data_IF_855452994608
#
_entry.id   IF_855452994608
#
_cell.length_a   1.000
_cell.length_b   1.000
_cell.length_c   1.000
_cell.angle_alpha   90.00
_cell.angle_beta   90.00
_cell.angle_gamma   90.00
#
_symmetry.space_group_name_H-M   'P 1'
#
loop_
_entity.id
_entity.type
_entity.pdbx_description
1 polymer ?
#
# COMPACT_ATOMS: atom_id res chain seq x y z
N UNK A 1 -50.44 34.91 17.46
CA UNK A 1 -50.12 34.56 16.33
C UNK A 1 -48.29 33.53 16.52
N UNK A 2 -47.90 32.34 17.11
CA UNK A 2 -46.53 32.00 17.03
C UNK A 2 -46.09 31.58 15.16
N UNK A 3 -44.92 32.35 15.10
CA UNK A 3 -44.24 32.04 13.81
C UNK A 3 -43.72 30.92 14.09
N UNK A 4 -44.34 30.07 13.40
CA UNK A 4 -43.45 28.49 13.28
C UNK A 4 -42.23 28.86 12.43
N UNK A 5 -41.31 28.85 13.33
CA UNK A 5 -39.83 28.67 13.17
C UNK A 5 -39.99 27.45 11.92
N UNK A 6 -39.49 28.37 10.47
CA UNK A 6 -39.20 27.48 9.56
C UNK A 6 -37.51 27.11 9.71
N UNK A 7 -37.74 25.79 10.31
CA UNK A 7 -36.27 24.95 10.77
C UNK A 7 -36.17 24.38 8.86
N UNK A 8 -36.03 25.20 7.86
CA UNK A 8 -35.04 24.79 6.94
C UNK A 8 -34.07 25.28 6.93
N UNK A 9 -32.90 23.60 5.98
CA UNK A 9 -32.14 23.99 5.67
C UNK A 9 -31.30 25.37 5.74
N UNK A 10 -31.99 26.16 4.68
CA UNK A 10 -31.95 27.26 4.20
C UNK A 10 -31.67 28.57 5.67
N UNK A 11 -31.73 28.39 6.21
CA UNK A 11 -31.25 29.27 7.40
C UNK A 11 -30.02 29.18 7.92
N UNK A 12 -29.25 28.08 7.58
CA UNK A 12 -27.64 27.45 7.96
C UNK A 12 -26.68 28.36 7.45
N UNK A 13 -25.91 28.67 7.72
CA UNK A 13 -24.47 29.57 6.84
C UNK A 13 -23.87 28.56 6.34
N UNK A 14 -23.33 29.18 4.70
CA UNK A 14 -22.58 28.05 4.29
C UNK A 14 -21.35 26.87 4.43
N UNK A 15 -21.01 27.51 5.73
CA UNK A 15 -19.68 26.82 5.99
C UNK A 15 -20.47 25.47 6.96
N UNK A 16 -21.59 25.66 7.69
CA UNK A 16 -22.37 24.94 8.67
C UNK A 16 -22.83 23.79 7.15
N UNK A 17 -23.17 24.02 6.04
CA UNK A 17 -24.06 23.02 4.86
C UNK A 17 -22.78 22.22 4.41
N UNK A 18 -21.78 22.91 4.43
CA UNK A 18 -20.80 22.61 3.60
C UNK A 18 -20.29 21.67 4.77
N UNK A 19 -20.19 21.38 5.63
CA UNK A 19 -19.72 20.46 6.92
C UNK A 19 -20.90 19.18 6.86
N UNK A 20 -21.97 19.83 6.56
CA UNK A 20 -23.13 18.45 6.59
C UNK A 20 -22.91 17.98 5.27
N UNK A 21 -22.74 18.78 3.80
CA UNK A 21 -22.61 17.93 2.86
C UNK A 21 -20.87 17.12 2.50
N UNK A 22 -20.27 17.39 3.62
CA UNK A 22 -19.09 16.83 3.49
C UNK A 22 -19.13 15.19 3.97
N UNK A 23 -20.35 14.85 4.59
CA UNK A 23 -20.05 13.38 5.03
C UNK A 23 -20.96 12.58 4.25
N UNK A 24 -21.21 13.22 2.70
CA UNK A 24 -21.86 12.43 1.66
C UNK A 24 -21.07 12.09 0.62
N UNK A 25 -21.00 10.87 0.44
CA UNK A 25 -20.14 10.21 -0.76
C UNK A 25 -20.10 10.90 -2.08
N UNK A 26 -19.45 10.51 -2.61
CA UNK A 26 -18.99 11.41 -4.04
C UNK A 26 -20.65 11.06 -5.12
N UNK A 27 -21.07 10.15 -5.10
CA UNK A 27 -22.46 9.63 -5.98
C UNK A 27 -23.32 11.02 -5.45
N UNK A 28 -23.69 10.77 -3.95
CA UNK A 28 -24.85 11.66 -3.16
C UNK A 28 -24.23 13.40 -3.53
N UNK A 29 -23.15 13.52 -3.37
CA UNK A 29 -22.78 14.88 -3.39
C UNK A 29 -23.11 15.13 -5.13
N UNK A 30 -22.43 14.61 -6.05
CA UNK A 30 -23.46 15.00 -7.40
C UNK A 30 -24.57 14.85 -7.10
N UNK A 31 -25.57 13.75 -6.75
CA UNK A 31 -27.41 14.07 -6.63
C UNK A 31 -27.89 15.41 -5.76
N UNK A 32 -27.21 15.48 -4.88
CA UNK A 32 -27.44 16.62 -3.93
C UNK A 32 -27.03 18.01 -4.59
N UNK A 33 -26.36 18.79 -5.97
CA UNK A 33 -26.20 19.46 -6.82
C UNK A 33 -27.56 19.82 -7.65
N UNK A 34 -28.49 18.99 -7.55
CA UNK A 34 -29.80 18.81 -8.67
C UNK A 34 -31.10 19.52 -7.68
N UNK A 35 -30.70 19.32 -6.31
CA UNK A 35 -31.68 19.92 -5.07
C UNK A 35 -31.98 21.03 -5.38
N UNK A 36 -31.19 22.40 -5.44
CA UNK A 36 -31.20 23.71 -5.64
C UNK A 36 -30.39 24.56 -6.00
N UNK A 37 -29.92 25.71 -6.73
CA UNK A 37 -29.02 26.28 -6.99
C UNK A 37 -28.18 26.71 -5.91
N UNK A 38 -28.83 27.11 -4.67
CA UNK A 38 -27.52 27.38 -3.32
C UNK A 38 -26.97 25.92 -3.20
N UNK A 39 -27.25 24.70 -3.67
CA UNK A 39 -26.71 23.20 -3.26
C UNK A 39 -25.53 22.89 -4.45
N UNK A 40 -26.27 23.59 -5.55
CA UNK A 40 -25.25 22.96 -6.72
C UNK A 40 -24.31 24.20 -6.53
N UNK A 41 -24.24 25.29 -5.83
CA UNK A 41 -22.82 25.70 -5.75
C UNK A 41 -22.18 25.60 -4.85
N UNK A 42 -23.10 25.38 -3.68
CA UNK A 42 -21.89 24.49 -2.38
C UNK A 42 -21.29 23.32 -2.59
N UNK A 43 -21.80 22.18 -3.36
CA UNK A 43 -21.05 21.17 -4.09
C UNK A 43 -19.75 21.54 -4.60
N UNK A 44 -19.94 22.55 -5.35
CA UNK A 44 -18.28 22.69 -5.49
C UNK A 44 -17.16 23.35 -4.57
N UNK A 45 -17.49 23.30 -3.86
CA UNK A 45 -16.68 23.76 -2.67
C UNK A 45 -15.09 23.07 -2.77
N UNK A 46 -14.31 23.45 -3.12
CA UNK A 46 -12.87 22.26 -3.01
C UNK A 46 -12.89 21.77 -1.76
N UNK A 47 -13.53 22.20 -0.48
CA UNK A 47 -13.16 21.64 0.76
C UNK A 47 -13.84 19.91 0.37
N UNK A 48 -14.63 20.05 -0.05
CA UNK A 48 -15.54 18.42 -0.28
C UNK A 48 -15.16 17.74 -1.63
N UNK A 49 -14.10 18.16 -2.42
CA UNK A 49 -13.13 17.21 -3.15
C UNK A 49 -11.80 16.94 -2.59
N UNK A 50 -11.18 17.10 -1.56
CA UNK A 50 -9.65 17.10 -1.14
C UNK A 50 -10.10 15.34 -1.33
N UNK A 51 -11.09 15.14 -1.09
CA UNK A 51 -10.39 12.58 -1.05
C UNK A 51 -11.71 12.60 -1.72
N UNK A 52 -11.77 11.86 -2.86
CA UNK A 52 -12.44 11.18 -3.92
C UNK A 52 -12.26 9.54 -3.72
N UNK A 53 -13.25 9.36 -3.32
CA UNK A 53 -13.44 7.77 -3.44
C UNK A 53 -14.77 7.54 -4.55
N UNK A 54 -13.78 6.88 -5.71
CA UNK A 54 -14.95 6.13 -6.43
C UNK A 54 -14.98 4.69 -6.37
N UNK A 55 -14.11 4.39 -5.63
CA UNK A 55 -14.24 2.46 -5.71
C UNK A 55 -15.11 2.01 -5.43
N UNK A 56 -16.03 2.41 -4.48
CA UNK A 56 -17.66 1.90 -4.42
C UNK A 56 -18.44 1.73 -4.86
N UNK A 57 -18.61 3.34 -6.39
CA UNK A 57 -19.37 3.96 -7.07
C UNK A 57 -19.29 2.81 -8.22
N UNK A 58 -20.39 1.82 -8.53
CA UNK A 58 -20.68 0.93 -9.28
C UNK A 58 -21.09 1.68 -10.52
N UNK A 59 -20.17 1.04 -11.78
CA UNK A 59 -20.29 1.66 -13.13
C UNK A 59 -19.97 3.35 -13.61
N UNK A 60 -18.89 3.10 -12.84
CA UNK A 60 -18.12 4.47 -13.31
C UNK A 60 -17.57 3.97 -14.37
N UNK A 61 -17.94 5.06 -15.60
CA UNK A 61 -17.45 5.35 -16.92
C UNK A 61 -15.68 6.26 -17.02
N UNK A 62 -15.46 5.87 -18.01
CA UNK A 62 -14.31 7.36 -18.58
C UNK A 62 -15.10 8.38 -18.64
N UNK A 63 -16.69 8.68 -19.27
CA UNK A 63 -17.45 9.79 -19.77
C UNK A 63 -17.74 10.39 -17.98
N UNK A 64 -17.82 9.57 -17.27
CA UNK A 64 -18.21 10.13 -15.55
C UNK A 64 -17.05 10.48 -15.20
N UNK A 65 -15.94 9.96 -15.00
CA UNK A 65 -14.66 10.72 -14.99
C UNK A 65 -14.38 12.08 -15.41
N UNK A 66 -14.64 11.98 -16.95
CA UNK A 66 -14.63 13.52 -17.20
C UNK A 66 -15.55 14.76 -17.00
N UNK A 67 -16.77 14.08 -16.53
CA UNK A 67 -17.67 15.34 -15.95
C UNK A 67 -17.23 15.51 -14.48
N UNK A 68 -16.48 14.52 -13.90
CA UNK A 68 -16.41 15.28 -12.74
C UNK A 68 -15.12 15.88 -12.70
N UNK A 69 -13.98 15.63 -13.41
CA UNK A 69 -12.97 16.11 -13.62
C UNK A 69 -13.34 17.59 -13.84
N UNK A 70 -14.17 18.35 -14.94
CA UNK A 70 -14.47 19.39 -15.49
C UNK A 70 -15.49 20.31 -14.53
N UNK A 71 -16.25 19.21 -14.01
CA UNK A 71 -16.87 20.21 -12.84
C UNK A 71 -17.07 20.29 -11.67
N UNK A 72 -15.82 19.63 -10.89
CA UNK A 72 -15.69 19.19 -9.02
C UNK A 72 -14.58 18.96 -8.97
N UNK A 73 -13.50 18.56 -9.66
CA UNK A 73 -12.47 17.95 -9.20
C UNK A 73 -11.27 19.23 -9.72
N UNK A 74 -10.13 20.10 -8.42
CA UNK A 74 -10.01 20.80 -9.14
C UNK A 74 -8.45 21.18 -8.32
N UNK A 75 -7.40 22.13 -7.56
CA UNK A 75 -6.72 22.43 -7.20
C UNK A 75 -6.65 21.86 -5.50
N UNK A 76 -8.17 21.39 -5.13
CA UNK A 76 -8.01 21.16 -4.02
C UNK A 76 -7.82 19.47 -3.71
N UNK A 77 -8.25 19.06 -4.62
CA UNK A 77 -7.90 17.27 -4.40
C UNK A 77 -6.94 17.23 -4.33
N UNK A 78 -6.36 15.94 -3.30
CA UNK A 78 -5.64 15.08 -2.29
C UNK A 78 -4.94 14.12 -2.52
N UNK A 79 -6.56 13.28 -2.82
CA UNK A 79 -6.33 11.86 -2.94
C UNK A 79 -7.65 11.66 -3.70
N UNK A 80 -6.89 10.80 -4.73
CA UNK A 80 -8.15 10.03 -5.59
C UNK A 80 -8.13 8.35 -6.05
N UNK A 81 -9.11 7.84 -5.37
CA UNK A 81 -9.05 6.34 -5.78
C UNK A 81 -10.38 6.19 -6.91
N UNK A 82 -9.69 5.45 -7.59
CA UNK A 82 -10.56 4.75 -8.77
C UNK A 82 -10.38 3.41 -9.08
N UNK A 83 -11.71 2.83 -9.34
CA UNK A 83 -12.47 1.45 -9.43
C UNK A 83 -12.20 1.50 -11.11
N UNK A 84 -11.70 0.65 -11.49
CA UNK A 84 -11.91 0.08 -13.34
C UNK A 84 -12.80 -0.89 -13.72
N UNK A 85 -12.90 -1.50 -14.82
CA UNK A 85 -13.43 -2.85 -15.07
C UNK A 85 -12.60 -3.29 -15.95
N UNK A 86 -11.84 -3.96 -15.68
CA UNK A 86 -10.54 -4.66 -15.95
C UNK A 86 -10.97 -6.11 -17.61
N UNK A 87 -12.37 -6.23 -17.36
CA UNK A 87 -13.08 -7.29 -18.49
C UNK A 87 -13.74 -6.89 -18.75
N UNK A 88 -14.09 -5.15 -19.01
CA UNK A 88 -14.97 -4.61 -19.84
C UNK A 88 -14.33 -4.39 -21.21
N UNK A 89 -14.19 -5.60 -21.80
CA UNK A 89 -13.60 -4.75 -23.70
C UNK A 89 -14.48 -4.32 -24.38
N UNK A 90 -15.92 -3.86 -24.19
CA UNK A 90 -16.78 -3.34 -25.10
C UNK A 90 -16.94 -2.27 -24.97
N UNK A 91 -15.73 -1.37 -23.52
CA UNK A 91 -16.27 0.20 -23.24
C UNK A 91 -15.33 0.83 -23.67
N UNK A 92 -14.41 0.71 -24.35
CA UNK A 92 -13.16 1.40 -24.34
C UNK A 92 -11.74 1.49 -23.13
N UNK A 93 -11.01 2.48 -22.99
CA UNK A 93 -10.30 2.46 -22.27
C UNK A 93 -10.88 3.34 -20.69
N UNK A 94 -10.79 2.66 -19.89
CA UNK A 94 -11.15 3.69 -18.53
C UNK A 94 -10.70 4.89 -18.09
N UNK A 95 -8.98 4.57 -18.33
CA UNK A 95 -8.18 5.97 -18.07
C UNK A 95 -7.31 5.92 -19.64
N UNK A 96 -7.55 7.37 -20.22
CA UNK A 96 -6.57 7.82 -21.35
C UNK A 96 -5.57 8.52 -20.71
N UNK A 97 -4.45 9.04 -22.09
CA UNK A 97 -3.41 9.85 -21.70
C UNK A 97 -4.03 11.60 -21.38
N UNK A 98 -4.90 12.10 -22.36
CA UNK A 98 -5.63 13.01 -22.64
C UNK A 98 -6.62 13.29 -21.05
N UNK A 99 -7.34 11.70 -20.42
CA UNK A 99 -7.68 12.28 -18.85
C UNK A 99 -6.71 12.49 -18.35
N UNK A 100 -5.27 11.94 -18.19
CA UNK A 100 -4.56 12.11 -17.07
C UNK A 100 -3.39 13.33 -17.44
N UNK A 101 -3.62 13.99 -18.14
CA UNK A 101 -2.75 15.43 -18.75
C UNK A 101 -4.01 16.27 -18.50
N UNK A 102 -5.33 16.37 -18.86
CA UNK A 102 -6.00 16.93 -17.90
C UNK A 102 -6.22 17.06 -16.16
N UNK A 103 -6.14 15.92 -15.70
CA UNK A 103 -5.50 15.14 -14.15
C UNK A 103 -4.74 16.52 -13.89
N UNK A 104 -3.70 16.38 -14.48
CA UNK A 104 -2.60 16.41 -14.24
C UNK A 104 -2.18 18.30 -14.16
N UNK A 105 -2.83 19.21 -14.88
CA UNK A 105 -3.41 20.64 -15.03
C UNK A 105 -4.37 21.07 -14.07
N UNK A 106 -5.02 20.21 -13.98
CA UNK A 106 -6.46 20.88 -13.20
C UNK A 106 -5.84 20.57 -11.73
N UNK A 107 -5.46 19.51 -11.35
CA UNK A 107 -4.94 18.51 -9.55
C UNK A 107 -3.92 19.06 -9.43
N UNK A 108 -3.12 20.04 -9.73
CA UNK A 108 -1.53 20.14 -9.00
C UNK A 108 -1.06 19.71 -7.60
N UNK A 109 -2.15 19.73 -6.93
CA UNK A 109 -1.95 19.28 -5.46
C UNK A 109 -2.24 17.85 -5.48
N UNK A 110 -2.74 16.86 -5.99
CA UNK A 110 -2.81 15.90 -6.21
C UNK A 110 -1.70 14.73 -5.52
N UNK A 111 -1.92 14.44 -4.12
CA UNK A 111 -0.72 13.20 -3.67
C UNK A 111 -0.65 12.34 -3.95
N UNK A 112 -1.71 11.49 -3.24
CA UNK A 112 -2.63 9.85 -3.71
C UNK A 112 -3.04 9.82 -4.58
N UNK A 113 -2.97 8.75 -5.34
CA UNK A 113 -3.84 7.87 -6.56
C UNK A 113 -3.91 6.66 -6.10
N UNK A 114 -5.04 5.84 -6.05
CA UNK A 114 -5.50 4.71 -6.01
C UNK A 114 -6.14 4.00 -7.02
N UNK A 115 -5.86 3.40 -7.90
CA UNK A 115 -6.57 2.40 -9.21
C UNK A 115 -6.50 0.93 -8.53
N UNK A 116 -7.81 0.35 -9.06
CA UNK A 116 -8.10 -0.62 -8.50
C UNK A 116 -8.73 -1.59 -10.03
N UNK A 117 -8.68 -2.77 -10.53
CA UNK A 117 -8.97 -3.48 -11.52
C UNK A 117 -8.62 -2.67 -12.68
N UNK A 118 -8.12 -1.95 -12.96
CA UNK A 118 -7.71 -0.69 -13.86
C UNK A 118 -6.41 -1.52 -15.04
N UNK A 119 -6.94 -1.63 -16.63
CA UNK A 119 -6.14 -1.53 -17.53
C UNK A 119 -5.31 -0.25 -17.85
N UNK A 120 -3.98 -0.15 -17.51
CA UNK A 120 -3.33 1.17 -17.87
C UNK A 120 -2.21 0.00 -19.01
N UNK A 121 -2.46 -0.54 -19.83
CA UNK A 121 -1.45 -0.76 -20.97
C UNK A 121 -1.55 0.31 -22.00
N UNK A 122 -2.68 0.94 -21.96
CA UNK A 122 -2.91 2.40 -22.96
C UNK A 122 -1.82 2.98 -22.79
N UNK A 123 -1.62 3.15 -21.09
CA UNK A 123 -0.69 4.68 -20.94
C UNK A 123 0.64 4.03 -21.30
N UNK A 124 1.52 5.30 -21.83
CA UNK A 124 2.86 5.33 -22.42
C UNK A 124 3.81 5.11 -21.07
N UNK A 125 3.46 5.68 -20.56
CA UNK A 125 4.52 5.88 -19.07
C UNK A 125 3.87 6.28 -17.64
N UNK A 126 4.51 6.43 -16.35
CA UNK A 126 3.81 6.73 -15.21
C UNK A 126 4.25 8.53 -14.96
N UNK A 127 5.19 9.07 -16.12
CA UNK A 127 5.66 10.37 -16.51
C UNK A 127 4.46 11.22 -16.68
N UNK A 128 3.17 10.83 -17.15
CA UNK A 128 1.82 11.29 -17.38
C UNK A 128 1.46 11.92 -15.82
N UNK A 129 1.64 11.39 -14.87
CA UNK A 129 0.65 11.32 -13.23
C UNK A 129 1.15 12.67 -13.06
N UNK A 130 0.49 13.41 -12.48
CA UNK A 130 0.81 14.60 -11.62
C UNK A 130 2.10 14.84 -10.59
N UNK A 131 3.31 16.13 -10.84
CA UNK A 131 4.07 16.40 -10.67
C UNK A 131 4.57 15.85 -8.99
N UNK A 132 2.70 16.13 -8.70
CA UNK A 132 2.87 16.33 -6.83
C UNK A 132 2.58 15.18 -6.30
N UNK A 133 2.13 13.95 -7.20
CA UNK A 133 1.96 12.48 -6.70
C UNK A 133 3.45 11.90 -6.05
N UNK A 134 2.75 11.51 -4.42
CA UNK A 134 3.84 11.32 -3.93
C UNK A 134 3.68 9.84 -3.91
N UNK A 135 2.31 9.01 -3.68
CA UNK A 135 1.71 7.79 -3.63
C UNK A 135 1.00 7.12 -3.97
N UNK A 136 1.51 6.18 -4.83
CA UNK A 136 0.87 5.77 -6.02
C UNK A 136 0.35 3.88 -5.85
N UNK A 137 -0.74 3.68 -5.82
CA UNK A 137 -1.16 2.08 -5.29
C UNK A 137 -2.18 1.22 -6.41
N UNK A 138 -1.62 0.57 -6.92
CA UNK A 138 -1.77 -0.28 -8.00
C UNK A 138 -2.25 -1.29 -6.83
N UNK A 139 -3.60 -1.94 -7.76
CA UNK A 139 -4.37 -3.06 -7.12
C UNK A 139 -5.38 -3.69 -8.10
N UNK A 140 -4.80 -5.03 -8.56
CA UNK A 140 -5.71 -5.77 -9.77
C UNK A 140 -5.59 -5.46 -10.68
N UNK A 141 -3.95 -4.04 -11.65
CA UNK A 141 -4.25 -3.61 -12.76
C UNK A 141 -3.10 -4.53 -13.35
N UNK A 142 -3.54 -3.80 -14.93
CA UNK A 142 -2.22 -4.11 -15.54
C UNK A 142 -1.67 -3.41 -16.31
N UNK A 143 -0.57 -2.93 -16.91
CA UNK A 143 0.67 -2.17 -16.62
C UNK A 143 1.19 -2.52 -17.80
N UNK A 144 1.87 -1.56 -19.13
CA UNK A 144 2.69 -2.40 -20.08
C UNK A 144 4.41 -2.24 -18.95
N UNK A 145 5.14 -2.45 -20.26
CA UNK A 145 6.22 -3.10 -19.73
C UNK A 145 7.38 -1.80 -19.06
N UNK A 146 7.00 -0.40 -19.89
CA UNK A 146 7.56 0.76 -20.18
C UNK A 146 6.96 1.94 -18.73
N UNK A 147 5.79 1.34 -18.54
CA UNK A 147 5.17 1.90 -17.13
C UNK A 147 6.15 2.74 -16.52
N UNK A 148 7.10 2.13 -15.90
CA UNK A 148 7.90 2.50 -14.22
C UNK A 148 9.24 3.20 -15.37
N UNK A 149 9.81 3.34 -16.19
CA UNK A 149 10.29 4.00 -17.13
C UNK A 149 10.67 5.48 -16.99
N UNK A 150 11.70 5.85 -16.52
CA UNK A 150 11.52 7.12 -16.39
C UNK A 150 12.81 7.94 -17.80
N UNK A 151 12.18 8.36 -18.54
CA UNK A 151 13.55 8.92 -19.45
C UNK A 151 14.20 9.65 -18.75
N UNK A 152 15.94 10.24 -18.68
CA UNK A 152 16.23 10.80 -17.72
C UNK A 152 16.10 12.28 -18.05
N UNK A 153 15.28 12.87 -19.33
CA UNK A 153 15.48 13.89 -19.45
C UNK A 153 13.79 15.08 -19.49
N UNK A 154 12.85 14.13 -18.43
CA UNK A 154 11.66 14.54 -18.59
C UNK A 154 11.57 15.58 -17.29
N UNK A 155 11.62 17.08 -17.33
CA UNK A 155 11.31 17.72 -16.56
C UNK A 155 9.79 17.53 -16.01
N UNK A 156 9.44 17.81 -14.88
CA UNK A 156 7.90 17.61 -14.00
C UNK A 156 7.83 16.42 -13.69
N UNK A 157 8.73 15.77 -13.19
CA UNK A 157 8.49 13.82 -12.73
C UNK A 157 7.66 14.21 -11.44
N UNK A 158 6.84 13.19 -11.11
CA UNK A 158 6.20 12.86 -10.37
C UNK A 158 7.24 11.98 -9.25
N UNK A 159 7.41 12.52 -8.11
CA UNK A 159 8.61 12.32 -6.63
C UNK A 159 7.76 11.47 -5.89
N UNK A 160 7.50 9.96 -6.53
CA UNK A 160 6.59 8.71 -5.79
C UNK A 160 7.36 8.01 -5.20
N UNK A 161 7.34 8.31 -3.33
CA UNK A 161 7.93 7.99 -2.25
C UNK A 161 7.46 6.70 -1.92
N UNK A 162 5.97 6.50 -1.86
CA UNK A 162 5.67 5.21 -1.38
C UNK A 162 4.78 4.62 -2.97
N UNK A 163 5.20 3.22 -2.78
CA UNK A 163 4.62 2.54 -4.20
C UNK A 163 4.15 1.17 -3.20
N UNK A 164 2.71 0.71 -3.87
CA UNK A 164 2.25 -0.10 -3.50
C UNK A 164 1.91 -0.78 -4.62
N UNK A 165 1.82 -2.14 -4.83
CA UNK A 165 1.32 -3.14 -5.65
C UNK A 165 0.86 -4.17 -5.49
N UNK A 166 -0.58 -4.57 -5.72
CA UNK A 166 -0.92 -5.56 -5.48
C UNK A 166 -1.85 -6.59 -6.23
N UNK A 167 -1.78 -8.25 -6.25
CA UNK A 167 -2.04 -8.52 -7.45
C UNK A 167 -2.03 -7.78 -8.80
N UNK A 168 -0.76 -7.45 -8.93
CA UNK A 168 -0.34 -6.57 -10.92
C UNK A 168 0.40 -8.32 -11.20
N UNK A 169 -0.47 -8.51 -12.23
CA UNK A 169 0.16 -9.99 -13.13
C UNK A 169 1.07 -9.02 -14.12
N UNK A 170 1.01 -8.64 -14.78
CA UNK A 170 2.08 -7.68 -15.82
C UNK A 170 2.81 -7.70 -14.81
N UNK A 171 3.75 -6.94 -13.77
CA UNK A 171 4.76 -6.24 -13.49
C UNK A 171 5.72 -7.68 -12.94
N UNK A 172 6.71 -7.39 -13.17
CA UNK A 172 8.23 -8.14 -13.54
C UNK A 172 9.37 -7.57 -13.02
N UNK A 173 10.55 -8.44 -12.87
CA UNK A 173 11.58 -7.83 -12.80
C UNK A 173 12.40 -6.94 -13.29
N UNK A 174 11.80 -6.57 -14.61
CA UNK A 174 11.96 -5.71 -16.14
C UNK A 174 11.47 -4.32 -15.28
N UNK A 175 10.08 -4.52 -14.84
CA UNK A 175 9.55 -2.83 -14.26
C UNK A 175 10.34 -2.71 -12.73
N UNK A 176 11.00 -3.58 -12.11
CA UNK A 176 11.89 -3.53 -11.08
C UNK A 176 13.08 -2.95 -11.43
N UNK A 177 13.74 -3.51 -12.38
CA UNK A 177 14.88 -2.56 -12.91
C UNK A 177 14.52 -0.81 -12.87
N UNK A 178 13.33 -0.51 -13.57
CA UNK A 178 12.65 0.70 -14.14
C UNK A 178 12.91 1.65 -12.74
N UNK A 179 12.44 0.79 -11.38
CA UNK A 179 12.26 1.75 -10.09
C UNK A 179 13.43 1.69 -9.27
N UNK A 180 14.93 0.78 -9.90
CA UNK A 180 15.85 1.02 -9.44
C UNK A 180 15.95 3.22 -9.99
N UNK A 181 16.29 3.26 -10.53
CA UNK A 181 15.85 4.87 -11.07
C UNK A 181 15.43 5.85 -10.25
N UNK A 182 14.12 5.77 -8.89
CA UNK A 182 13.35 6.01 -8.35
C UNK A 182 14.19 6.66 -6.84
N UNK A 183 14.65 7.93 -6.92
CA UNK A 183 15.58 8.24 -5.95
C UNK A 183 15.06 8.46 -4.55
N UNK A 184 13.34 8.72 -4.86
CA UNK A 184 11.85 9.26 -3.88
C UNK A 184 11.85 8.10 -3.22
N UNK A 185 12.14 6.97 -3.64
CA UNK A 185 10.97 5.94 -3.22
C UNK A 185 11.76 5.88 -1.54
N UNK A 186 10.49 5.56 -0.82
CA UNK A 186 11.01 5.29 1.04
C UNK A 186 10.22 4.04 1.42
N UNK A 187 9.03 3.76 0.62
CA UNK A 187 8.51 2.62 0.55
C UNK A 187 7.51 1.97 -0.19
N UNK A 188 8.11 0.54 -0.25
CA UNK A 188 7.71 -0.30 -1.57
C UNK A 188 6.65 -1.60 -0.80
N UNK A 189 5.82 -2.02 -1.63
CA UNK A 189 5.43 -3.08 -1.42
C UNK A 189 4.46 -3.65 -2.13
N UNK A 190 5.32 -4.92 -2.38
CA UNK A 190 5.36 -5.56 -3.01
C UNK A 190 4.30 -7.30 -2.88
N UNK A 191 2.66 -7.25 -2.90
CA UNK A 191 1.99 -8.40 -2.53
C UNK A 191 1.49 -9.06 -3.81
N UNK A 192 1.21 -10.52 -3.90
CA UNK A 192 0.77 -11.03 -4.88
C UNK A 192 1.38 -10.93 -6.35
N UNK A 193 2.30 -10.94 -6.04
CA UNK A 193 3.23 -10.98 -8.13
C UNK A 193 3.80 -11.79 -8.37
N UNK A 194 3.66 -12.56 -9.12
CA UNK A 194 3.95 -14.42 -9.50
C UNK A 194 5.09 -13.51 -10.66
N UNK A 195 5.57 -12.76 -11.09
CA UNK A 195 6.75 -12.45 -12.29
C UNK A 195 7.73 -11.76 -11.40
N UNK A 196 7.50 -11.53 -10.17
CA UNK A 196 9.04 -10.79 -9.46
C UNK A 196 10.02 -11.63 -8.89
N UNK A 197 11.20 -12.14 -9.15
CA UNK A 197 12.06 -12.59 -8.31
C UNK A 197 12.87 -11.87 -7.07
N UNK A 198 13.45 -12.94 -6.45
CA UNK A 198 14.20 -12.37 -5.83
C UNK A 198 15.73 -12.14 -6.31
N UNK A 199 15.58 -12.66 -7.45
CA UNK A 199 16.87 -12.02 -8.29
C UNK A 199 17.07 -10.59 -8.71
N UNK A 200 15.52 -10.45 -9.41
CA UNK A 200 14.97 -9.31 -9.62
C UNK A 200 15.07 -8.31 -8.98
N UNK A 201 14.21 -8.04 -7.70
CA UNK A 201 15.09 -7.24 -6.52
C UNK A 201 16.00 -6.82 -6.03
N UNK A 202 17.25 -8.09 -5.80
CA UNK A 202 18.63 -8.09 -5.83
C UNK A 202 19.40 -7.32 -6.51
N UNK A 203 19.08 -7.42 -7.81
CA UNK A 203 19.48 -6.21 -8.85
C UNK A 203 18.94 -4.72 -9.46
N UNK A 204 17.89 -4.30 -7.99
CA UNK A 204 17.48 -2.97 -8.04
C UNK A 204 18.52 -2.19 -7.09
N UNK A 205 19.65 -3.13 -6.44
CA UNK A 205 20.56 -2.45 -5.87
C UNK A 205 22.10 -2.82 -6.75
N UNK A 206 22.28 -1.80 -7.30
CA UNK A 206 23.87 -2.16 -7.92
C UNK A 206 24.95 -2.05 -6.75
N UNK A 207 25.75 -2.35 -6.76
CA UNK A 207 27.23 -2.34 -5.94
C UNK A 207 27.78 -0.97 -6.02
N UNK A 208 27.67 -0.23 -5.22
CA UNK A 208 28.03 1.05 -4.96
C UNK A 208 26.96 2.42 -5.85
N UNK A 209 25.52 1.67 -6.01
CA UNK A 209 24.77 2.85 -6.35
C UNK A 209 23.57 3.21 -5.22
N UNK A 210 23.51 4.47 -4.88
CA UNK A 210 22.58 4.95 -3.88
C UNK A 210 21.13 4.88 -4.36
N UNK A 211 20.56 3.65 -5.20
CA UNK A 211 19.05 3.42 -5.64
C UNK A 211 18.38 2.51 -5.04
N UNK A 212 17.46 2.98 -4.44
CA UNK A 212 16.44 2.26 -3.71
C UNK A 212 17.12 2.58 -1.87
N UNK A 213 18.25 3.23 -1.81
CA UNK A 213 19.49 3.49 -0.89
C UNK A 213 18.27 4.29 0.67
N UNK A 214 17.08 4.88 0.27
CA UNK A 214 16.69 5.51 1.47
C UNK A 214 15.16 4.61 1.27
N UNK A 215 15.23 3.19 1.16
CA UNK A 215 14.06 2.30 1.19
C UNK A 215 14.05 2.62 2.91
N UNK A 216 12.72 2.89 3.56
CA UNK A 216 12.73 2.97 4.77
C UNK A 216 11.87 1.47 5.20
N UNK A 217 10.78 1.17 4.17
CA UNK A 217 10.20 0.47 4.28
C UNK A 217 9.69 -0.84 3.37
N UNK A 218 9.77 -1.86 3.81
CA UNK A 218 9.09 -2.87 2.61
C UNK A 218 8.59 -3.71 3.21
N UNK A 219 7.62 -4.15 2.25
CA UNK A 219 6.87 -5.38 2.14
C UNK A 219 6.60 -6.37 1.46
N UNK A 220 7.05 -7.26 1.70
CA UNK A 220 6.92 -9.00 0.24
C UNK A 220 5.69 -9.85 1.13
N UNK A 221 5.03 -10.09 0.50
CA UNK A 221 3.93 -10.88 0.51
C UNK A 221 3.96 -11.89 -0.67
N UNK A 222 3.69 -13.46 -0.17
CA UNK A 222 3.81 -14.36 -0.90
C UNK A 222 5.13 -14.55 -1.46
N UNK A 223 6.28 -14.76 -0.92
CA UNK A 223 7.38 -15.10 -1.53
C UNK A 223 7.72 -16.47 -0.81
N UNK A 224 8.36 -17.35 -1.52
CA UNK A 224 8.71 -19.01 -1.33
C UNK A 224 10.35 -18.59 -0.55
N UNK A 225 10.27 -19.60 0.59
CA UNK A 225 11.50 -19.63 1.26
C UNK A 225 12.85 -19.40 0.34
N UNK A 226 13.13 -19.89 -0.74
CA UNK A 226 14.10 -19.89 -1.39
C UNK A 226 14.41 -18.48 -2.55
N UNK A 227 13.36 -17.80 -2.59
CA UNK A 227 13.46 -16.30 -2.88
C UNK A 227 13.98 -16.31 -1.66
N UNK A 228 13.34 -15.99 -0.36
CA UNK A 228 13.74 -14.64 0.86
C UNK A 228 15.56 -15.29 1.03
N UNK A 229 15.62 -16.73 1.05
CA UNK A 229 17.23 -16.99 1.35
C UNK A 229 18.42 -16.12 0.21
N UNK A 230 17.73 -16.02 -1.24
CA UNK A 230 18.24 -15.32 -1.97
C UNK A 230 18.15 -13.70 -2.52
N UNK A 231 17.55 -13.34 -1.48
CA UNK A 231 17.53 -12.03 -1.34
C UNK A 231 18.16 -11.18 -0.70
N UNK A 232 18.98 -11.72 0.34
CA UNK A 232 20.08 -11.36 1.70
C UNK A 232 19.77 -10.17 1.76
N UNK A 233 18.59 -10.06 2.64
CA UNK A 233 17.74 -8.77 2.86
C UNK A 233 18.99 -7.70 3.63
N UNK A 234 19.89 -8.48 4.64
CA UNK A 234 20.85 -7.47 5.61
C UNK A 234 21.43 -7.21 4.69
N UNK A 235 22.23 -6.93 3.46
CA UNK A 235 22.84 -6.52 2.64
C UNK A 235 22.75 -5.80 1.59
N UNK A 236 21.69 -5.47 1.22
CA UNK A 236 20.71 -4.81 0.20
C UNK A 236 20.30 -3.65 0.75
N UNK A 237 19.70 -3.67 2.01
CA UNK A 237 19.17 -2.01 2.44
C UNK A 237 19.32 -2.01 4.03
N UNK A 238 20.52 -1.54 4.14
CA UNK A 238 21.01 -1.01 5.52
C UNK A 238 19.94 -0.32 6.39
N UNK A 239 19.61 1.05 5.89
CA UNK A 239 18.85 1.59 6.47
C UNK A 239 17.41 1.07 6.76
N UNK A 240 16.74 -0.01 6.30
CA UNK A 240 15.87 -0.27 6.17
C UNK A 240 15.15 -0.46 7.92
N UNK A 241 14.07 0.62 7.96
CA UNK A 241 13.43 0.62 9.41
C UNK A 241 12.04 -0.39 9.36
N UNK A 242 11.49 -0.44 8.33
CA UNK A 242 10.11 -1.46 8.55
C UNK A 242 10.16 -2.62 7.53
N UNK A 243 9.72 -3.56 7.81
CA UNK A 243 9.90 -4.74 7.14
C UNK A 243 8.63 -5.59 7.15
N UNK A 244 7.59 -5.73 6.70
CA UNK A 244 6.71 -6.55 6.46
C UNK A 244 6.83 -8.10 5.49
N UNK A 245 6.87 -9.29 5.97
CA UNK A 245 7.34 -10.36 5.29
C UNK A 245 5.58 -11.62 5.53
N UNK A 246 5.22 -11.88 4.49
CA UNK A 246 3.94 -13.34 4.48
C UNK A 246 4.78 -13.63 3.33
N UNK A 247 3.94 -15.31 3.77
CA UNK A 247 4.18 -16.34 2.71
C UNK A 247 4.46 -17.62 3.68
N UNK A 248 4.61 -19.14 2.51
CA UNK A 248 3.62 -20.43 3.52
C UNK A 248 5.91 -20.64 4.24
N UNK A 249 7.00 -20.03 4.39
CA UNK A 249 7.94 -20.69 4.52
C UNK A 249 8.58 -19.14 4.56
N UNK A 250 9.00 -19.03 5.70
CA UNK A 250 9.80 -17.42 5.71
C UNK A 250 10.98 -18.25 6.61
N UNK A 251 10.86 -19.03 7.50
CA UNK A 251 11.99 -19.33 8.66
C UNK A 251 13.52 -19.13 8.22
N UNK A 252 13.79 -20.09 7.56
CA UNK A 252 15.51 -19.67 6.98
C UNK A 252 15.89 -17.88 6.84
N UNK A 253 15.09 -17.44 5.81
CA UNK A 253 15.00 -16.15 5.38
C UNK A 253 15.22 -14.81 6.60
N UNK A 254 14.59 -14.88 7.73
CA UNK A 254 14.68 -14.65 8.66
C UNK A 254 16.29 -14.55 9.43
N UNK A 255 16.86 -15.44 9.48
CA UNK A 255 18.96 -15.29 9.50
C UNK A 255 19.38 -14.68 8.84
N UNK A 256 18.34 -13.23 7.68
CA UNK A 256 19.09 -12.60 6.99
C UNK A 256 18.62 -10.98 7.39
N UNK A 257 17.32 -11.60 7.67
CA UNK A 257 16.48 -9.95 8.62
C UNK A 257 17.10 -9.74 9.71
N UNK A 258 18.49 -10.58 10.67
CA UNK A 258 19.47 -10.62 11.84
C UNK A 258 20.34 -9.61 11.08
N UNK A 259 20.69 -9.39 9.92
CA UNK A 259 21.51 -8.57 9.40
C UNK A 259 20.88 -6.20 9.59
N UNK A 260 19.65 -6.57 10.01
CA UNK A 260 19.22 -5.16 9.81
C UNK A 260 18.85 -4.35 10.66
N UNK A 261 20.48 -3.91 11.06
CA UNK A 261 20.40 -3.10 12.25
C UNK A 261 19.69 -1.82 12.92
N UNK A 262 18.99 -1.17 11.65
CA UNK A 262 18.02 -0.33 11.96
C UNK A 262 16.52 -0.44 12.15
N UNK A 263 16.14 -1.81 11.85
CA UNK A 263 15.05 -2.46 11.87
C UNK A 263 14.19 -1.92 13.55
N UNK A 264 13.53 -1.49 13.14
CA UNK A 264 12.45 -0.94 14.57
C UNK A 264 10.88 -1.73 14.28
N UNK A 265 10.54 -2.28 13.61
CA UNK A 265 9.13 -2.70 13.62
C UNK A 265 9.08 -4.07 12.31
N UNK A 266 8.86 -4.98 12.85
CA UNK A 266 8.95 -6.17 11.98
C UNK A 266 7.52 -6.99 12.12
N UNK A 267 6.75 -7.28 10.73
CA UNK A 267 5.58 -8.58 10.81
C UNK A 267 5.74 -9.15 10.02
N UNK A 268 5.50 -10.50 11.08
CA UNK A 268 5.15 -11.11 10.26
C UNK A 268 3.70 -12.27 9.60
N UNK A 269 3.25 -12.33 9.30
CA UNK A 269 1.79 -12.90 8.16
C UNK A 269 1.88 -14.01 7.22
N UNK A 270 0.90 -14.68 8.34
CA UNK A 270 0.68 -16.24 7.08
C UNK A 270 1.81 -16.79 6.88
N UNK A 271 2.47 -17.04 7.92
CA UNK A 271 3.90 -18.46 7.51
C UNK A 271 4.14 -19.10 8.39
N UNK A 272 4.73 -19.98 8.31
CA UNK A 272 5.01 -21.32 9.90
C UNK A 272 6.51 -20.89 9.67
N UNK A 273 6.68 -20.97 10.93
CA UNK A 273 8.25 -19.93 11.59
C UNK A 273 8.34 -21.37 12.36
N UNK A 274 9.54 -21.27 12.65
CA UNK A 274 10.56 -22.63 13.75
C UNK A 274 10.50 -21.57 14.53
N UNK A 275 10.06 -21.59 15.98
CA UNK A 275 10.62 -20.88 17.66
C UNK A 275 11.34 -20.62 17.63
N UNK A 276 12.83 -21.37 17.43
CA UNK A 276 14.07 -21.08 18.35
C UNK A 276 15.06 -20.51 16.60
N UNK A 277 14.58 -20.80 15.29
CA UNK A 277 14.87 -19.82 14.64
C UNK A 277 14.49 -18.23 14.45
N UNK A 278 13.22 -17.90 15.15
CA UNK A 278 12.67 -16.69 15.52
C UNK A 278 13.34 -15.95 16.71
N UNK A 279 14.08 -16.64 17.91
CA UNK A 279 14.43 -16.04 18.74
C UNK A 279 16.21 -15.98 17.99
N UNK A 280 16.83 -16.71 17.45
CA UNK A 280 17.89 -16.11 16.75
C UNK A 280 18.08 -15.26 16.17
N UNK A 281 17.15 -14.78 15.43
CA UNK A 281 16.51 -13.22 14.38
C UNK A 281 16.52 -12.40 15.27
N UNK A 282 15.99 -12.31 16.56
CA UNK A 282 15.77 -11.33 17.38
C UNK A 282 16.79 -11.12 18.40
N UNK A 283 17.79 -11.73 18.48
CA UNK A 283 18.87 -11.80 19.18
C UNK A 283 19.55 -10.49 18.92
N UNK A 284 19.64 -10.07 17.39
CA UNK A 284 20.46 -9.10 17.07
C UNK A 284 19.49 -8.37 16.39
N UNK A 285 18.30 -7.91 16.68
CA UNK A 285 17.57 -6.90 16.76
C UNK A 285 17.41 -5.92 17.48
N UNK A 286 18.40 -5.26 18.33
CA UNK A 286 18.38 -4.50 19.35
C UNK A 286 17.85 -2.88 19.40
N UNK A 287 17.26 -2.64 18.08
CA UNK A 287 16.43 -1.10 17.87
C UNK A 287 14.99 -1.71 17.59
N UNK A 288 14.75 -3.10 17.60
CA UNK A 288 13.54 -3.23 17.11
C UNK A 288 12.46 -2.74 18.54
N UNK A 289 11.43 -2.12 17.85
CA UNK A 289 10.10 -1.75 19.11
C UNK A 289 9.10 -2.37 18.52
N UNK A 290 8.79 -2.92 17.68
CA UNK A 290 7.22 -3.55 17.38
C UNK A 290 7.91 -4.65 16.50
N UNK A 291 7.15 -6.28 17.25
CA UNK A 291 6.84 -7.55 16.57
C UNK A 291 6.10 -7.42 16.47
N UNK A 292 5.28 -7.98 15.43
CA UNK A 292 4.11 -8.46 15.47
C UNK A 292 4.23 -9.75 14.46
N UNK A 293 3.21 -10.85 14.99
CA UNK A 293 2.68 -12.23 14.31
C UNK A 293 1.24 -12.16 14.32
N UNK A 294 1.04 -12.58 12.74
CA UNK A 294 -0.21 -12.30 12.39
C UNK A 294 -0.72 -13.58 11.70
N UNK A 295 -1.63 -14.67 12.05
CA UNK A 295 -1.85 -15.38 11.08
C UNK A 295 -0.67 -16.40 10.83
N UNK A 296 0.19 -16.73 12.18
CA UNK A 296 1.27 -17.38 11.86
C UNK A 296 1.29 -19.08 12.46
N UNK A 297 1.46 -19.83 12.03
CA UNK A 297 1.97 -20.92 12.35
C UNK A 297 2.83 -21.66 12.88
N UNK A 298 3.73 -21.73 14.61
CA UNK A 298 4.52 -22.15 14.86
C UNK A 298 4.99 -23.64 15.03
N UNK A 299 6.21 -23.70 14.83
CA UNK A 299 6.80 -24.99 14.79
C UNK A 299 7.43 -25.38 15.57
N UNK A 300 7.36 -26.52 16.40
CA UNK A 300 8.16 -26.95 17.32
C UNK A 300 8.92 -28.41 17.03
N UNK A 301 10.02 -28.83 17.11
CA UNK A 301 10.70 -30.24 17.22
C UNK A 301 10.62 -31.14 18.58
N UNK A 302 10.07 -32.54 18.44
CA UNK A 302 9.50 -33.01 19.41
C UNK A 302 10.61 -33.16 20.52
N UNK A 303 11.77 -32.62 20.30
CA UNK A 303 12.95 -32.76 21.46
C UNK A 303 12.66 -32.07 22.90
N UNK A 304 11.87 -31.39 23.17
CA UNK A 304 12.01 -30.27 24.22
C UNK A 304 10.65 -29.87 24.63
N UNK A 305 9.44 -31.25 24.64
CA UNK A 305 8.27 -30.92 25.71
C UNK A 305 8.28 -31.69 26.77
N UNK A 306 9.15 -30.38 27.63
CA UNK A 306 8.78 -30.52 29.21
C UNK A 306 7.41 -30.01 29.27
N UNK A 307 6.32 -31.18 30.02
CA UNK A 307 5.07 -31.02 30.03
C UNK A 307 3.83 -30.16 30.06
N UNK A 308 4.23 -28.68 29.64
CA UNK A 308 3.20 -27.62 29.83
C UNK A 308 2.21 -27.49 28.82
N UNK A 309 1.07 -27.59 29.19
CA UNK A 309 -0.11 -27.53 28.31
C UNK A 309 -0.41 -25.88 28.05
N UNK A 310 -0.57 -25.51 26.55
CA UNK A 310 -0.62 -24.09 26.37
C UNK A 310 -2.25 -23.96 26.78
N UNK A 311 -2.43 -23.13 26.81
CA UNK A 311 -4.14 -22.47 27.53
C UNK A 311 -4.65 -22.22 26.23
N UNK A 312 -5.95 -22.04 25.94
CA UNK A 312 -6.33 -21.66 24.49
C UNK A 312 -6.43 -19.85 24.25
N UNK A 313 -5.91 -19.44 25.37
CA UNK A 313 -5.76 -18.19 25.51
C UNK A 313 -4.22 -17.49 24.85
N UNK A 314 -2.92 -18.22 24.85
CA UNK A 314 -2.14 -18.32 24.58
C UNK A 314 -0.83 -19.44 23.67
N UNK A 315 -1.14 -19.81 22.81
CA UNK A 315 -0.61 -21.07 22.30
C UNK A 315 1.06 -21.01 21.76
N UNK A 316 1.83 -19.80 22.42
CA UNK A 316 3.45 -19.67 22.54
C UNK A 316 3.73 -19.11 23.87
N UNK A 317 3.21 -19.55 24.97
CA UNK A 317 3.93 -19.00 26.31
C UNK A 317 4.96 -18.52 26.37
N UNK A 318 6.02 -19.80 25.84
CA UNK A 318 7.49 -19.90 26.11
C UNK A 318 8.55 -19.27 25.13
N UNK A 319 7.13 -18.99 23.94
CA UNK A 319 8.06 -17.76 22.97
C UNK A 319 8.02 -16.63 23.09
N UNK A 320 6.76 -16.11 23.96
CA UNK A 320 6.36 -14.77 24.40
C UNK A 320 7.61 -14.15 25.92
N UNK A 321 7.67 -15.00 26.55
CA UNK A 321 8.46 -15.32 27.77
C UNK A 321 9.93 -15.12 27.11
N UNK A 322 10.76 -15.98 26.46
CA UNK A 322 11.79 -15.70 25.67
C UNK A 322 11.78 -14.22 24.97
N UNK A 323 11.13 -13.37 24.54
CA UNK A 323 11.07 -12.52 23.58
C UNK A 323 10.74 -11.33 24.38
N UNK A 324 10.43 -11.39 25.71
CA UNK A 324 10.12 -10.01 26.13
C UNK A 324 11.86 -10.29 27.36
N UNK A 325 12.33 -11.47 27.63
CA UNK A 325 13.55 -11.07 28.33
C UNK A 325 14.71 -10.99 27.24
N UNK A 326 14.60 -11.05 25.46
CA UNK A 326 15.31 -10.73 25.16
C UNK A 326 15.30 -8.99 24.23
N UNK A 327 13.85 -8.75 24.26
CA UNK A 327 13.46 -7.24 23.66
C UNK A 327 12.90 -7.10 24.54
N UNK A 328 13.27 -6.44 26.17
CA UNK A 328 12.45 -5.80 26.76
C UNK A 328 11.64 -4.26 26.66
N UNK A 329 12.06 -3.51 25.56
CA UNK A 329 11.65 -2.47 24.90
C UNK A 329 10.65 -2.76 24.00
N UNK A 330 10.54 -4.10 23.40
CA UNK A 330 9.63 -4.18 22.26
C UNK A 330 8.24 -4.22 22.46
N UNK A 331 7.62 -3.87 22.05
CA UNK A 331 5.93 -4.48 21.85
C UNK A 331 5.90 -5.69 20.84
N UNK A 332 5.59 -7.00 21.50
CA UNK A 332 5.06 -7.82 20.84
C UNK A 332 3.51 -8.82 21.02
N UNK A 333 3.09 -8.92 19.82
CA UNK A 333 1.91 -8.68 19.55
C UNK A 333 1.55 -10.32 18.96
N UNK A 334 0.54 -10.83 19.20
CA UNK A 334 0.13 -11.92 18.20
C UNK A 334 -1.42 -12.42 18.08
N UNK A 335 -1.41 -12.37 16.57
CA UNK A 335 -2.95 -12.63 16.17
C UNK A 335 -3.43 -13.61 15.50
N UNK A 336 -4.15 -14.54 16.11
CA UNK A 336 -4.48 -15.66 14.93
C UNK A 336 -3.60 -16.43 14.80
N UNK A 337 -2.63 -16.79 15.82
CA UNK A 337 -1.06 -17.55 16.13
C UNK A 337 -1.31 -19.18 16.39
N UNK A 338 -1.35 -20.51 16.26
CA UNK A 338 -1.09 -21.72 16.26
C UNK A 338 0.27 -22.32 16.48
N UNK A 339 0.30 -23.29 17.20
CA UNK A 339 1.25 -23.92 17.88
C UNK A 339 0.91 -25.30 16.74
N UNK A 340 1.96 -25.80 16.77
CA UNK A 340 1.99 -26.93 15.38
C UNK A 340 3.24 -28.26 15.70
N UNK A 341 2.90 -29.04 16.66
CA UNK A 341 4.10 -30.03 17.67
C UNK A 341 4.31 -31.03 15.89
N UNK A 342 5.69 -31.13 15.38
CA UNK A 342 5.97 -32.19 14.35
C UNK A 342 6.03 -33.61 15.21
N UNK A 343 5.47 -34.33 14.74
CA UNK A 343 5.55 -35.72 15.23
C UNK A 343 5.52 -36.54 13.38
N UNK A 344 7.30 -36.66 13.80
CA UNK A 344 7.41 -37.09 12.73
C UNK A 344 7.56 -38.78 13.02
#
# INVERSE_FOLDING_TARGET
>A
MAAVGCSTLDCFPENVLIDILSYLNVRELVRSSRVCRRWKQLVKDQRLWRAVDLSTWKGVTSRVLWVLLRQYLGHGLRCLRLRGLLLSVRRGAFLTESWLQALRSKCPRLRRLCLQHTDLRNLRSCCLLPPSLQVLELSFCEVPSGFFAHDAETEGKAAIETLVLYKVPSFSDQHLRSLSTWRQLSRLELRDLSRVSAGGLKSCIPPGAQTLGRLKHLALETWSLAQMVALGLGTGWPGLERLRLGGNEVSPGLLTVSRLQDLRWLRLHKCRLNQKMVLKCCRSLSRLRVLEFSEVEFVEDEEETDGQKSSEDDPVPNLRLSLRSLLPECSVCFSGCTLTINRD
#
